data_IF_201960850934
#
_entry.id   IF_201960850934
#
_cell.length_a   1.000
_cell.length_b   1.000
_cell.length_c   1.000
_cell.angle_alpha   90.00
_cell.angle_beta   90.00
_cell.angle_gamma   90.00
#
_symmetry.space_group_name_H-M   'P 1'
#
loop_
_entity.id
_entity.type
_entity.pdbx_description
1 polymer ?
#
# COMPACT_ATOMS: atom_id res chain seq x y z
N UNK A 1 21.68 29.48 19.55
CA UNK A 1 21.47 27.96 19.91
C UNK A 1 21.83 26.91 18.83
N UNK A 2 22.63 26.33 18.51
CA UNK A 2 22.56 25.01 17.21
C UNK A 2 23.14 24.05 18.10
N UNK A 3 22.32 23.26 17.48
CA UNK A 3 22.45 21.39 18.00
C UNK A 3 22.27 21.04 16.62
N UNK A 4 23.89 20.21 16.69
CA UNK A 4 23.97 19.60 15.39
C UNK A 4 23.20 18.26 15.17
N UNK A 5 22.04 18.32 14.57
CA UNK A 5 20.93 17.10 14.38
C UNK A 5 21.80 15.79 13.39
N UNK A 6 22.23 14.65 14.50
CA UNK A 6 22.51 13.60 14.21
C UNK A 6 21.92 12.51 13.79
N UNK A 7 21.82 11.40 12.59
CA UNK A 7 20.78 10.13 12.64
C UNK A 7 21.58 9.14 13.11
N UNK A 8 20.74 8.03 13.42
CA UNK A 8 21.68 6.70 13.73
C UNK A 8 20.61 6.07 13.13
N UNK A 9 21.43 5.18 12.43
CA UNK A 9 20.36 3.78 11.88
C UNK A 9 19.75 3.29 12.68
N UNK A 10 18.70 2.63 12.54
CA UNK A 10 18.11 1.72 13.94
C UNK A 10 18.60 0.60 14.16
N UNK A 11 19.72 -0.30 12.75
CA UNK A 11 20.56 -0.93 12.85
C UNK A 11 21.61 -1.02 13.96
N UNK A 12 21.73 -0.15 14.44
CA UNK A 12 22.69 0.53 14.93
C UNK A 12 22.61 0.48 16.37
N UNK A 13 21.18 1.14 16.55
CA UNK A 13 20.75 0.93 17.66
C UNK A 13 20.31 -0.39 18.81
N UNK A 14 19.45 -1.12 17.90
CA UNK A 14 18.78 -2.31 18.34
C UNK A 14 19.60 -3.14 18.96
N UNK A 15 21.42 -3.31 19.07
CA UNK A 15 21.92 -4.29 20.29
C UNK A 15 21.63 -3.50 21.30
N UNK A 16 21.62 -2.11 21.48
CA UNK A 16 21.37 -1.61 22.90
C UNK A 16 20.22 -1.16 23.80
N UNK A 17 18.80 -2.02 23.11
CA UNK A 17 17.34 -1.78 23.05
C UNK A 17 17.48 -3.12 24.08
N UNK A 18 17.48 -2.81 25.65
CA UNK A 18 16.59 -3.92 26.75
C UNK A 18 15.48 -4.40 25.98
N UNK A 19 15.36 -5.73 26.74
CA UNK A 19 13.93 -5.90 26.90
C UNK A 19 12.90 -5.35 27.59
N UNK A 20 11.70 -5.08 27.26
CA UNK A 20 10.52 -4.61 27.17
C UNK A 20 10.60 -3.38 26.26
N UNK A 21 9.94 -3.14 25.27
CA UNK A 21 10.19 -2.19 24.13
C UNK A 21 9.21 -0.74 25.03
N UNK A 22 9.71 0.10 25.78
CA UNK A 22 9.21 1.19 25.84
C UNK A 22 9.90 2.64 25.68
N UNK A 23 9.18 4.10 25.17
CA UNK A 23 10.43 4.52 24.91
C UNK A 23 11.36 5.30 25.99
N UNK A 24 11.64 5.05 27.02
CA UNK A 24 12.72 5.29 27.67
C UNK A 24 13.36 4.56 27.45
N UNK A 25 13.53 2.92 27.30
CA UNK A 25 14.51 2.30 26.60
C UNK A 25 15.05 2.52 25.29
N UNK A 26 14.14 3.26 24.34
CA UNK A 26 14.41 3.54 23.19
C UNK A 26 15.24 4.35 23.53
N UNK A 27 14.73 5.59 24.09
CA UNK A 27 16.02 6.65 24.54
C UNK A 27 17.18 6.53 24.74
N UNK A 28 17.33 5.88 25.88
CA UNK A 28 18.64 4.98 26.49
C UNK A 28 19.51 4.25 25.51
N UNK A 29 18.58 3.81 24.63
CA UNK A 29 19.54 2.80 23.72
C UNK A 29 19.97 3.97 22.64
N UNK A 30 19.29 4.68 21.83
CA UNK A 30 19.90 6.08 20.97
C UNK A 30 20.91 6.65 21.95
N UNK A 31 20.78 7.16 23.56
CA UNK A 31 21.94 7.82 24.02
C UNK A 31 22.88 6.90 23.65
N UNK A 32 23.38 5.49 24.13
CA UNK A 32 24.03 4.51 24.13
C UNK A 32 24.84 4.40 23.09
N UNK A 33 23.95 3.96 21.77
CA UNK A 33 24.66 4.23 20.62
C UNK A 33 25.32 5.40 20.36
N UNK A 34 24.53 6.54 20.38
CA UNK A 34 25.13 8.14 19.87
C UNK A 34 26.51 8.15 20.98
N UNK A 35 26.66 7.87 21.65
CA UNK A 35 28.09 7.67 22.97
C UNK A 35 28.88 6.63 21.99
N UNK A 36 29.15 6.17 21.58
CA UNK A 36 30.05 4.85 21.25
C UNK A 36 30.78 5.77 20.22
N UNK A 37 32.59 5.63 20.25
CA UNK A 37 33.61 6.40 19.55
C UNK A 37 33.78 6.07 18.13
N UNK A 38 32.90 4.73 17.63
CA UNK A 38 33.26 4.49 16.50
C UNK A 38 31.63 4.40 16.23
N UNK A 39 30.72 5.01 16.32
CA UNK A 39 28.98 5.32 15.55
C UNK A 39 29.44 5.63 14.87
N UNK A 40 28.53 5.53 13.37
CA UNK A 40 27.99 6.07 12.01
C UNK A 40 26.99 6.40 12.29
N UNK A 41 26.81 7.55 11.94
CA UNK A 41 25.49 8.57 11.77
C UNK A 41 25.33 8.22 9.87
N UNK A 42 23.84 8.26 9.49
CA UNK A 42 23.65 8.49 8.36
C UNK A 42 23.02 9.73 8.23
N UNK A 43 23.35 10.24 7.00
CA UNK A 43 23.26 11.62 6.08
C UNK A 43 21.61 11.86 6.04
N UNK A 44 20.72 12.81 6.15
CA UNK A 44 19.52 13.29 6.12
C UNK A 44 19.72 13.05 4.70
N UNK A 45 18.17 12.51 4.19
CA UNK A 45 17.76 11.73 2.63
C UNK A 45 17.82 13.48 1.94
N UNK A 46 18.51 13.58 0.77
CA UNK A 46 18.31 14.81 -0.13
C UNK A 46 16.97 14.90 -0.39
N UNK A 47 16.33 15.83 -0.85
CA UNK A 47 14.97 15.56 -1.46
C UNK A 47 14.68 14.94 -2.41
N UNK A 48 15.86 14.69 -3.36
CA UNK A 48 15.89 13.97 -4.99
C UNK A 48 15.75 12.71 -4.66
N UNK A 49 16.38 11.97 -3.09
CA UNK A 49 16.65 10.53 -2.45
C UNK A 49 14.85 10.46 -1.51
N UNK A 50 14.53 11.43 -1.02
CA UNK A 50 13.21 11.31 -1.03
C UNK A 50 12.17 11.10 -1.90
N UNK A 51 12.48 11.73 -2.78
CA UNK A 51 11.19 11.83 -4.03
C UNK A 51 11.54 10.66 -4.51
N UNK A 52 12.58 10.12 -4.59
CA UNK A 52 12.79 8.24 -4.89
C UNK A 52 11.69 7.54 -4.15
N UNK A 53 11.85 7.45 -3.05
CA UNK A 53 11.27 7.01 -1.78
C UNK A 53 9.53 7.18 -2.26
N UNK A 54 9.43 7.99 -2.69
CA UNK A 54 7.84 8.33 -3.18
C UNK A 54 7.16 8.12 -3.77
N UNK A 55 8.07 6.74 -5.03
CA UNK A 55 7.62 6.49 -6.21
C UNK A 55 7.03 4.81 -5.49
N UNK A 56 8.20 4.38 -4.87
CA UNK A 56 7.37 3.26 -4.21
C UNK A 56 6.30 3.12 -3.60
N UNK A 57 6.39 4.37 -2.29
CA UNK A 57 4.92 3.76 -1.55
C UNK A 57 3.57 4.73 -2.73
N UNK A 58 3.89 5.32 -3.75
CA UNK A 58 2.64 6.19 -4.66
C UNK A 58 2.75 4.59 -5.66
N UNK A 59 3.19 3.90 -5.79
CA UNK A 59 3.26 2.09 -6.72
C UNK A 59 2.30 1.42 -5.40
N UNK A 60 2.61 1.19 -4.16
CA UNK A 60 1.85 0.23 -2.90
C UNK A 60 0.59 1.06 -2.96
N UNK A 61 -0.14 2.47 -2.53
CA UNK A 61 -0.65 3.01 -2.91
C UNK A 61 -1.78 2.74 -3.87
N UNK A 62 -1.13 2.90 -5.11
CA UNK A 62 -1.72 3.04 -6.13
C UNK A 62 -2.57 1.26 -6.50
N UNK A 63 -1.68 0.07 -6.66
CA UNK A 63 -2.31 -1.31 -6.16
C UNK A 63 -3.19 -1.66 -5.36
N UNK A 64 -2.86 -1.27 -4.23
CA UNK A 64 -3.43 -1.08 -3.05
C UNK A 64 -5.25 -0.84 -3.48
N UNK A 65 -5.16 0.35 -3.77
CA UNK A 65 -6.68 1.08 -4.52
C UNK A 65 -7.43 0.17 -6.05
N UNK A 66 -6.34 -0.26 -6.61
CA UNK A 66 -6.98 -1.44 -7.61
C UNK A 66 -7.39 -2.77 -7.15
N UNK A 67 -6.45 -3.04 -6.30
CA UNK A 67 -7.18 -4.06 -5.18
C UNK A 67 -8.45 -4.20 -4.67
N UNK A 68 -8.27 -3.37 -3.56
CA UNK A 68 -9.63 -2.44 -3.30
C UNK A 68 -11.15 -2.73 -4.40
N UNK A 69 -11.22 -1.81 -5.44
CA UNK A 69 -12.00 -1.91 -6.31
C UNK A 69 -12.33 -3.50 -7.13
N UNK A 70 -11.22 -4.20 -7.35
CA UNK A 70 -11.41 -5.30 -7.74
C UNK A 70 -12.23 -6.14 -6.72
N UNK A 71 -11.77 -5.72 -5.73
CA UNK A 71 -12.60 -6.82 -4.69
C UNK A 71 -13.97 -6.44 -4.58
N UNK A 72 -14.05 -5.43 -4.06
CA UNK A 72 -15.65 -4.62 -3.94
C UNK A 72 -16.39 -4.72 -5.49
N UNK A 73 -15.90 -4.58 -6.54
CA UNK A 73 -16.72 -5.05 -7.73
C UNK A 73 -17.00 -6.58 -7.64
N UNK A 74 -16.13 -7.44 -7.41
CA UNK A 74 -16.13 -8.69 -7.55
C UNK A 74 -17.39 -9.56 -6.32
N UNK A 75 -17.35 -8.72 -4.74
CA UNK A 75 -18.23 -8.71 -4.20
C UNK A 75 -19.63 -8.58 -4.29
N UNK A 76 -19.77 -7.51 -4.93
CA UNK A 76 -21.35 -6.80 -5.61
C UNK A 76 -22.03 -7.77 -6.36
N UNK A 77 -20.87 -7.96 -7.51
CA UNK A 77 -21.48 -8.93 -8.23
C UNK A 77 -21.74 -10.14 -8.35
N UNK A 78 -21.28 -10.99 -7.08
CA UNK A 78 -21.54 -11.97 -6.56
C UNK A 78 -23.33 -11.82 -5.95
N UNK A 79 -23.05 -11.19 -5.26
CA UNK A 79 -24.99 -11.04 -4.79
C UNK A 79 -25.87 -10.71 -5.81
N UNK A 80 -25.95 -10.56 -6.56
CA UNK A 80 -26.27 -11.15 -8.37
C UNK A 80 -26.18 -12.81 -8.79
N UNK A 81 -25.21 -13.28 -8.33
CA UNK A 81 -24.52 -14.79 -8.81
C UNK A 81 -23.40 -14.78 -9.40
N UNK A 82 -22.82 -13.65 -9.95
CA UNK A 82 -21.78 -13.60 -10.76
C UNK A 82 -20.83 -14.20 -9.76
N UNK A 83 -20.35 -15.21 -9.90
CA UNK A 83 -19.11 -15.25 -8.87
C UNK A 83 -17.99 -16.04 -9.99
N UNK A 84 -16.68 -14.93 -9.60
CA UNK A 84 -15.77 -15.17 -10.00
C UNK A 84 -14.25 -15.74 -9.45
N UNK A 85 -13.25 -16.34 -9.41
CA UNK A 85 -11.58 -16.07 -8.91
C UNK A 85 -11.29 -14.76 -8.41
N UNK A 86 -10.37 -14.96 -7.19
CA UNK A 86 -9.63 -13.78 -6.79
C UNK A 86 -8.67 -13.34 -7.87
N UNK A 87 -8.24 -12.00 -8.34
CA UNK A 87 -7.06 -12.05 -8.89
C UNK A 87 -7.38 -10.75 -9.99
N UNK A 88 -6.62 -10.40 -10.47
CA UNK A 88 -6.48 -9.46 -11.05
C UNK A 88 -6.80 -10.00 -12.76
N UNK A 89 -6.79 -11.32 -13.10
CA UNK A 89 -6.40 -12.14 -14.48
C UNK A 89 -8.43 -12.25 -14.23
N UNK A 90 -8.54 -12.33 -13.30
CA UNK A 90 -10.23 -12.51 -13.59
C UNK A 90 -11.24 -11.29 -13.43
N UNK A 91 -10.60 -10.45 -13.47
CA UNK A 91 -11.76 -8.98 -14.11
C UNK A 91 -11.97 -9.03 -15.97
N UNK A 92 -11.16 -9.52 -16.53
CA UNK A 92 -11.80 -9.55 -18.05
C UNK A 92 -12.98 -10.29 -18.15
N UNK A 93 -12.39 -11.21 -17.09
CA UNK A 93 -13.97 -12.36 -17.18
C UNK A 93 -15.06 -11.83 -16.59
N UNK A 94 -14.94 -11.07 -15.52
CA UNK A 94 -16.17 -10.27 -15.08
C UNK A 94 -16.69 -9.21 -16.16
N UNK A 95 -15.84 -8.58 -16.87
CA UNK A 95 -15.95 -7.70 -18.15
C UNK A 95 -16.56 -9.03 -18.93
N UNK A 96 -16.51 -9.80 -19.49
CA UNK A 96 -17.01 -10.80 -20.53
C UNK A 96 -18.52 -11.42 -20.00
N UNK A 97 -18.86 -11.74 -19.39
CA UNK A 97 -20.45 -11.77 -18.22
C UNK A 97 -21.32 -10.58 -18.50
N UNK A 98 -20.79 -9.15 -18.75
CA UNK A 98 -21.19 -8.47 -18.22
C UNK A 98 -21.56 -7.76 -19.90
N UNK A 99 -21.11 -8.13 -20.97
CA UNK A 99 -21.49 -8.19 -22.00
C UNK A 99 -22.93 -8.37 -22.65
N UNK A 100 -23.72 -7.02 -22.94
CA UNK A 100 -25.12 -7.22 -23.58
C UNK A 100 -25.30 -8.97 -24.02
N UNK A 101 -26.36 -9.72 -23.81
CA UNK A 101 -26.53 -11.11 -23.84
C UNK A 101 -25.63 -12.13 -23.74
N UNK A 102 -24.47 -11.97 -22.86
CA UNK A 102 -23.74 -12.99 -22.48
C UNK A 102 -24.28 -13.62 -20.98
N UNK A 103 -25.34 -13.12 -20.33
CA UNK A 103 -25.55 -13.16 -18.90
C UNK A 103 -25.93 -12.04 -18.21
N UNK A 104 -26.05 -10.80 -18.60
CA UNK A 104 -26.34 -9.89 -17.72
C UNK A 104 -28.01 -9.28 -17.75
N UNK A 105 -28.64 -10.00 -18.68
CA UNK A 105 -29.69 -9.51 -19.50
C UNK A 105 -30.49 -9.33 -18.47
N UNK A 106 -30.44 -10.26 -17.08
CA UNK A 106 -31.25 -9.91 -15.80
C UNK A 106 -30.99 -8.82 -14.61
N UNK A 107 -29.78 -8.39 -14.90
CA UNK A 107 -29.41 -7.46 -14.16
C UNK A 107 -29.52 -6.26 -14.24
N UNK A 108 -30.23 -5.70 -13.05
CA UNK A 108 -30.89 -4.37 -13.04
C UNK A 108 -29.61 -3.09 -13.52
N UNK A 109 -30.35 -2.01 -14.57
CA UNK A 109 -29.40 -1.55 -15.45
C UNK A 109 -28.27 -0.57 -14.18
N UNK A 110 -28.69 -0.48 -13.20
CA UNK A 110 -27.69 0.35 -12.15
C UNK A 110 -26.58 -0.47 -11.80
N UNK A 111 -26.62 -1.71 -11.75
CA UNK A 111 -25.40 -2.53 -11.32
C UNK A 111 -24.38 -2.92 -12.51
N UNK A 112 -24.97 -2.32 -13.59
CA UNK A 112 -24.30 -2.71 -14.90
C UNK A 112 -23.58 -1.47 -14.89
N UNK A 113 -23.84 -0.08 -14.58
CA UNK A 113 -23.53 0.85 -14.84
C UNK A 113 -22.54 1.20 -13.91
N UNK A 114 -22.73 0.91 -12.39
CA UNK A 114 -21.79 0.67 -11.11
C UNK A 114 -20.63 -0.12 -11.60
N UNK A 115 -20.38 -1.41 -12.51
CA UNK A 115 -19.55 -2.43 -12.60
C UNK A 115 -18.60 -1.68 -13.66
N UNK A 116 -19.42 -1.04 -14.54
CA UNK A 116 -18.71 0.25 -15.76
C UNK A 116 -17.63 1.02 -14.69
N UNK A 117 -18.46 1.85 -13.77
CA UNK A 117 -17.26 2.57 -13.15
C UNK A 117 -16.72 2.13 -12.14
N UNK A 118 -16.28 1.11 -12.11
CA UNK A 118 -15.25 -0.21 -11.36
C UNK A 118 -14.01 0.06 -12.26
N UNK A 119 -14.97 -0.97 -13.21
CA UNK A 119 -13.70 -1.40 -14.24
C UNK A 119 -13.13 -0.20 -14.89
N UNK A 120 -13.60 1.34 -14.95
CA UNK A 120 -12.85 2.82 -15.57
C UNK A 120 -11.84 2.90 -14.73
N UNK A 121 -12.03 2.95 -13.63
CA UNK A 121 -11.52 3.17 -12.24
C UNK A 121 -9.69 2.14 -12.30
N UNK A 122 -10.49 0.74 -12.57
CA UNK A 122 -9.13 -0.27 -12.47
C UNK A 122 -8.30 -0.18 -13.45
N UNK A 123 -9.22 0.63 -15.21
CA UNK A 123 -7.71 0.73 -16.16
C UNK A 123 -7.41 2.08 -16.03
N UNK A 124 -8.06 3.26 -15.07
CA UNK A 124 -7.02 4.39 -14.81
C UNK A 124 -6.12 3.95 -13.72
N UNK A 125 -6.06 2.82 -13.27
CA UNK A 125 -4.95 2.32 -11.89
C UNK A 125 -4.16 1.44 -12.59
N UNK A 126 -4.20 1.31 -13.54
CA UNK A 126 -3.04 0.18 -14.51
C UNK A 126 -1.51 0.77 -15.34
#
# INVERSE_FOLDING_TARGET
MGHEVRLIAPKFVKPYVKNQKNDMADAEAIAEAGSRPTMRFVEVKTPQQQGLGMIFRLRDLLVGQRTQVINALRGHLAEFGLVTGKGRENVDKLRAILEPGAGSDDLPAVVCQMAQLCFDQIDGLS
#
